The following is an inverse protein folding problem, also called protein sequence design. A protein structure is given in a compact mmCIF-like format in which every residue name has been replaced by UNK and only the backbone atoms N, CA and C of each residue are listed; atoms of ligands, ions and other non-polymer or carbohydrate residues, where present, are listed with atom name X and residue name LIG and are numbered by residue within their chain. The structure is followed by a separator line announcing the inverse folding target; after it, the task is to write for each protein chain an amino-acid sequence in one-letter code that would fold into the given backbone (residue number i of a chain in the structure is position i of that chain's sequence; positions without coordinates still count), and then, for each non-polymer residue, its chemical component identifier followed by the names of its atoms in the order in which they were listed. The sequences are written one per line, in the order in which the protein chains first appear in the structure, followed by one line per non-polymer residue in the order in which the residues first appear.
data_IF_430952526375
#
_entry.id   IF_430952526375
#
_cell.length_a   1.000
_cell.length_b   1.000
_cell.length_c   1.000
_cell.angle_alpha   90.00
_cell.angle_beta   90.00
_cell.angle_gamma   90.00
#
_symmetry.space_group_name_H-M   'P 1'
#
loop_
_entity.id
_entity.type
_entity.pdbx_description
1 polymer ?
#
# COMPACT_ATOMS: atom_id res chain seq x y z
N UNK A 1 37.16 -25.98 -21.53
CA UNK A 1 35.52 -26.75 -21.40
C UNK A 1 35.77 -27.64 -20.32
N UNK A 2 34.92 -27.31 -19.21
CA UNK A 2 34.70 -27.51 -18.02
C UNK A 2 33.50 -28.14 -18.02
N UNK A 3 32.91 -29.71 -17.75
CA UNK A 3 31.67 -29.85 -17.80
C UNK A 3 31.24 -29.51 -16.14
N UNK A 4 30.03 -28.73 -15.89
CA UNK A 4 29.05 -28.87 -14.34
C UNK A 4 28.39 -29.86 -14.30
N UNK A 5 28.33 -30.67 -13.54
CA UNK A 5 26.80 -31.45 -13.05
C UNK A 5 26.37 -31.17 -12.09
N UNK A 6 25.77 -30.56 -11.62
CA UNK A 6 24.39 -29.85 -11.05
C UNK A 6 23.13 -29.93 -11.23
N UNK A 7 22.43 -30.84 -11.59
CA UNK A 7 21.31 -31.05 -12.46
C UNK A 7 20.75 -31.88 -10.86
N UNK A 8 19.95 -31.12 -9.86
CA UNK A 8 19.97 -31.74 -8.79
C UNK A 8 18.56 -31.85 -8.89
N UNK A 9 18.16 -33.52 -9.41
CA UNK A 9 17.18 -33.77 -8.86
C UNK A 9 15.78 -33.61 -8.64
N UNK A 10 15.04 -32.88 -9.11
CA UNK A 10 13.06 -32.87 -9.34
C UNK A 10 13.04 -34.20 -8.77
N UNK A 11 12.75 -34.44 -7.18
CA UNK A 11 12.51 -35.35 -6.48
C UNK A 11 10.51 -36.18 -6.70
N UNK A 12 10.67 -36.56 -7.95
CA UNK A 12 9.07 -37.46 -8.10
C UNK A 12 8.70 -38.04 -6.92
N UNK A 13 7.77 -37.27 -6.21
CA UNK A 13 6.89 -38.30 -5.17
C UNK A 13 6.24 -39.07 -5.70
N UNK A 14 6.96 -39.94 -4.99
CA UNK A 14 5.60 -41.37 -5.32
C UNK A 14 4.28 -41.43 -5.26
N UNK A 15 3.58 -41.30 -6.19
CA UNK A 15 1.92 -41.03 -6.21
C UNK A 15 1.90 -42.30 -4.84
N UNK A 16 0.62 -41.16 -4.95
CA UNK A 16 -0.12 -42.00 -3.30
C UNK A 16 -1.37 -42.30 -3.15
N UNK A 17 -2.20 -42.98 -4.38
CA UNK A 17 -3.41 -43.23 -4.50
C UNK A 17 -3.85 -43.68 -6.16
N UNK A 18 -4.36 -44.90 -6.60
CA UNK A 18 -5.25 -44.60 -8.09
C UNK A 18 -6.07 -43.28 -8.33
N UNK A 19 -6.11 -42.95 -7.80
CA UNK A 19 -6.92 -41.29 -7.77
C UNK A 19 -6.06 -40.80 -8.81
N UNK A 20 -4.82 -40.23 -7.61
CA UNK A 20 -4.00 -38.91 -8.25
C UNK A 20 -3.44 -39.76 -9.57
N UNK A 21 -3.61 -40.91 -9.90
CA UNK A 21 -2.91 -40.92 -11.37
C UNK A 21 -3.61 -40.77 -12.41
N UNK A 22 -5.15 -40.95 -12.22
CA UNK A 22 -5.83 -40.58 -13.24
C UNK A 22 -6.47 -39.17 -13.47
N UNK A 23 -6.39 -38.31 -12.20
CA UNK A 23 -6.09 -37.11 -12.40
C UNK A 23 -5.07 -36.65 -13.32
N UNK A 24 -3.58 -36.56 -13.17
CA UNK A 24 -3.00 -36.43 -13.52
C UNK A 24 -2.52 -36.62 -14.93
N UNK A 25 -3.40 -37.66 -15.71
CA UNK A 25 -3.68 -38.54 -16.85
C UNK A 25 -4.69 -36.99 -17.24
N UNK A 26 -5.97 -36.56 -16.29
CA UNK A 26 -6.88 -35.99 -16.88
C UNK A 26 -6.33 -34.63 -17.70
N UNK A 27 -5.55 -34.15 -16.21
CA UNK A 27 -4.46 -32.57 -16.24
C UNK A 27 -3.94 -32.67 -17.81
N UNK A 28 -3.66 -33.90 -18.34
CA UNK A 28 -2.26 -33.84 -18.97
C UNK A 28 -3.25 -33.27 -20.49
N UNK A 29 -4.62 -33.94 -20.69
CA UNK A 29 -6.07 -33.90 -21.20
C UNK A 29 -6.21 -32.63 -21.73
N UNK A 30 -6.15 -32.31 -20.14
CA UNK A 30 -6.70 -30.54 -20.50
C UNK A 30 -6.06 -29.99 -20.64
N UNK A 31 -4.37 -29.72 -20.32
CA UNK A 31 -3.20 -28.89 -20.74
C UNK A 31 -2.98 -29.03 -22.44
N UNK A 32 -3.34 -30.22 -23.44
CA UNK A 32 -3.35 -30.38 -24.37
C UNK A 32 -4.88 -30.07 -25.34
N UNK A 33 -5.95 -29.83 -24.70
CA UNK A 33 -6.94 -29.14 -25.25
C UNK A 33 -7.31 -27.41 -25.05
N UNK A 34 -6.31 -27.16 -23.80
CA UNK A 34 -6.85 -26.15 -23.99
C UNK A 34 -5.44 -25.03 -23.87
N UNK A 35 -5.31 -23.86 -24.36
CA UNK A 35 -4.66 -22.74 -24.82
C UNK A 35 -4.69 -21.83 -23.22
N UNK A 36 -3.71 -22.69 -22.28
CA UNK A 36 -4.01 -21.90 -20.97
C UNK A 36 -2.89 -19.94 -20.88
N UNK A 37 -2.41 -20.00 -22.21
CA UNK A 37 -1.72 -18.24 -22.80
C UNK A 37 -2.75 -17.70 -23.02
N UNK A 38 -3.80 -18.08 -23.67
CA UNK A 38 -5.21 -17.46 -24.02
C UNK A 38 -6.45 -17.73 -23.77
N UNK A 39 -6.64 -18.15 -22.67
CA UNK A 39 -7.89 -18.70 -22.15
C UNK A 39 -8.19 -17.76 -21.23
N UNK A 40 -9.83 -17.64 -21.41
CA UNK A 40 -11.17 -16.92 -22.04
C UNK A 40 -12.16 -17.43 -20.94
N UNK A 41 -13.23 -15.91 -20.91
CA UNK A 41 -14.35 -16.74 -20.38
C UNK A 41 -15.13 -17.94 -20.99
N UNK A 42 -15.04 -17.86 -22.48
CA UNK A 42 -15.42 -18.49 -23.10
C UNK A 42 -15.10 -20.14 -22.82
N UNK A 43 -14.16 -20.31 -22.75
CA UNK A 43 -13.26 -21.54 -22.42
C UNK A 43 -13.47 -21.96 -21.24
N UNK A 44 -13.32 -20.91 -20.16
CA UNK A 44 -14.37 -21.36 -18.63
C UNK A 44 -15.77 -22.18 -18.59
N UNK A 45 -16.50 -21.84 -19.89
CA UNK A 45 -17.68 -21.87 -20.03
C UNK A 45 -18.16 -23.74 -20.68
N UNK A 46 -17.19 -24.04 -21.36
CA UNK A 46 -16.63 -25.07 -21.95
C UNK A 46 -16.32 -25.96 -20.89
N UNK A 47 -15.53 -25.83 -20.16
CA UNK A 47 -14.97 -26.68 -18.96
C UNK A 47 -15.57 -27.37 -18.28
N UNK A 48 -15.45 -28.61 -18.00
CA UNK A 48 -16.48 -29.47 -17.00
C UNK A 48 -15.64 -29.72 -15.67
N UNK A 49 -16.56 -29.70 -14.59
CA UNK A 49 -16.16 -29.67 -13.21
C UNK A 49 -14.68 -30.56 -12.92
N UNK A 50 -15.21 -31.89 -13.87
CA UNK A 50 -13.46 -32.82 -13.72
C UNK A 50 -12.32 -32.64 -14.25
N UNK A 51 -12.12 -31.68 -15.80
CA UNK A 51 -11.54 -30.96 -16.06
C UNK A 51 -10.95 -29.78 -15.32
N UNK A 52 -11.71 -29.16 -14.94
CA UNK A 52 -11.75 -27.93 -13.51
C UNK A 52 -10.94 -28.11 -12.43
N UNK A 53 -11.28 -29.60 -11.82
CA UNK A 53 -10.54 -29.92 -10.93
C UNK A 53 -8.76 -30.31 -11.41
N UNK A 54 -8.79 -30.76 -12.33
CA UNK A 54 -7.59 -31.47 -12.82
C UNK A 54 -6.99 -30.24 -13.03
N UNK A 55 -7.25 -28.92 -13.72
CA UNK A 55 -6.50 -28.04 -14.34
C UNK A 55 -5.77 -27.46 -13.05
N UNK A 56 -7.03 -27.15 -12.11
CA UNK A 56 -7.02 -26.43 -11.22
C UNK A 56 -6.99 -27.28 -9.63
N UNK A 57 -6.46 -27.73 -9.63
CA UNK A 57 -5.93 -28.33 -8.20
C UNK A 57 -6.47 -27.38 -6.59
N UNK A 58 -6.98 -27.86 -6.12
CA UNK A 58 -7.43 -27.16 -4.96
C UNK A 58 -6.89 -27.43 -3.67
N UNK A 59 -5.95 -28.30 -3.90
CA UNK A 59 -5.30 -29.07 -2.79
C UNK A 59 -3.63 -28.45 -2.73
N UNK A 60 -3.56 -27.51 -3.98
CA UNK A 60 -2.10 -27.31 -4.18
C UNK A 60 -2.41 -25.67 -3.62
N UNK A 61 -3.42 -25.20 -3.06
CA UNK A 61 -3.54 -24.09 -1.91
C UNK A 61 -3.75 -24.24 -0.76
N UNK A 62 -2.44 -23.04 -0.30
CA UNK A 62 -2.35 -23.07 1.05
C UNK A 62 -3.54 -22.62 1.93
N UNK A 63 -3.74 -23.38 2.40
CA UNK A 63 -5.31 -23.20 4.12
C UNK A 63 -4.67 -23.21 5.48
N UNK A 64 -6.17 -23.13 6.17
CA UNK A 64 -5.40 -23.55 7.82
C UNK A 64 -4.73 -22.41 7.92
N UNK A 65 -3.88 -22.73 9.56
CA UNK A 65 -3.44 -21.94 10.67
C UNK A 65 -1.58 -21.69 9.49
N UNK A 66 -1.36 -22.33 8.48
CA UNK A 66 -0.23 -22.29 7.69
C UNK A 66 -0.22 -20.41 6.61
N UNK A 67 -1.84 -20.72 6.15
CA UNK A 67 -2.43 -19.35 5.39
C UNK A 67 -2.46 -18.31 6.09
N UNK A 68 -3.00 -18.67 7.54
CA UNK A 68 -3.04 -17.28 8.42
C UNK A 68 -1.45 -16.81 8.81
N UNK A 69 -0.83 -17.71 9.06
CA UNK A 69 0.69 -17.00 9.89
C UNK A 69 1.24 -16.56 8.45
N UNK A 70 1.46 -16.84 6.94
CA UNK A 70 1.94 -16.51 6.21
C UNK A 70 1.15 -14.79 5.74
N UNK A 71 -0.29 -15.11 6.02
CA UNK A 71 -0.61 -13.59 5.97
C UNK A 71 -0.49 -13.01 6.38
N UNK A 72 -0.38 -12.98 7.67
CA UNK A 72 -0.38 -11.95 8.93
C UNK A 72 1.04 -11.60 8.87
N UNK A 73 2.12 -12.22 8.33
CA UNK A 73 3.52 -12.24 8.11
C UNK A 73 3.90 -10.75 6.79
N UNK A 74 2.54 -11.13 5.71
CA UNK A 74 2.73 -10.64 4.80
C UNK A 74 1.84 -8.78 5.23
N UNK A 75 0.89 -8.68 5.60
CA UNK A 75 0.22 -7.80 5.87
C UNK A 75 1.12 -7.02 6.95
N UNK A 76 1.64 -7.48 7.95
CA UNK A 76 2.75 -6.49 8.70
C UNK A 76 3.57 -5.88 7.87
N UNK A 77 4.36 -6.69 7.13
CA UNK A 77 5.31 -6.28 5.61
C UNK A 77 4.84 -4.78 5.01
N UNK A 78 3.46 -5.26 4.35
CA UNK A 78 2.60 -4.27 3.79
C UNK A 78 2.20 -2.76 4.40
N UNK A 79 1.95 -3.31 5.82
CA UNK A 79 1.55 -2.03 6.86
C UNK A 79 3.08 -1.47 7.10
N UNK A 80 4.17 -2.34 7.06
CA UNK A 80 5.16 -1.38 7.34
C UNK A 80 6.02 -0.15 6.17
N UNK A 81 5.50 -1.22 4.91
CA UNK A 81 6.05 -0.87 3.41
C UNK A 81 4.93 0.88 3.66
N UNK A 82 3.79 1.15 4.10
CA UNK A 82 2.38 1.80 4.15
C UNK A 82 1.73 2.02 2.83
N UNK A 83 1.70 0.52 2.37
CA UNK A 83 0.64 -0.16 1.39
C UNK A 83 -0.46 -0.14 1.78
N UNK A 84 -0.53 -0.41 2.76
CA UNK A 84 -1.33 -0.46 3.74
C UNK A 84 -1.95 -0.15 5.21
N UNK A 85 -3.11 0.59 5.29
CA UNK A 85 -3.26 1.52 6.24
C UNK A 85 -4.20 0.70 7.14
N UNK A 86 -4.28 0.04 8.27
CA UNK A 86 -4.70 -0.68 9.46
C UNK A 86 -3.52 -1.35 10.12
N UNK A 87 -4.58 -1.74 11.25
CA UNK A 87 -3.91 -2.70 12.25
C UNK A 87 -4.06 -4.15 12.11
N UNK A 88 -3.41 -4.70 12.07
CA UNK A 88 -2.89 -6.25 12.42
C UNK A 88 -2.99 -6.98 13.52
N UNK A 89 -4.46 -8.06 13.26
CA UNK A 89 -4.42 -9.00 14.66
C UNK A 89 -4.67 -9.87 14.45
N UNK A 90 -4.29 -10.99 15.46
CA UNK A 90 -5.21 -12.37 15.44
C UNK A 90 -5.98 -12.99 16.76
N UNK A 91 -7.46 -12.93 16.04
CA UNK A 91 -8.29 -13.03 17.17
C UNK A 91 -9.05 -14.59 16.46
N UNK A 92 -10.15 -14.92 17.17
CA UNK A 92 -10.72 -16.54 17.69
C UNK A 92 -12.24 -15.86 17.29
N UNK A 93 -12.96 -16.22 16.36
CA UNK A 93 -14.11 -15.69 16.02
C UNK A 93 -15.18 -17.29 16.16
N UNK A 94 -16.09 -17.13 16.72
CA UNK A 94 -16.44 -18.37 16.97
C UNK A 94 -15.71 -19.79 17.34
N UNK A 95 -15.16 -19.29 17.87
CA UNK A 95 -14.03 -20.72 18.49
C UNK A 95 -12.55 -20.77 17.14
N UNK A 96 -12.97 -20.37 16.14
CA UNK A 96 -11.61 -20.69 14.76
C UNK A 96 -10.65 -19.51 14.55
N UNK A 97 -9.62 -19.95 14.16
CA UNK A 97 -8.31 -18.51 14.13
C UNK A 97 -8.71 -17.65 12.90
N UNK A 98 -8.71 -16.61 13.08
CA UNK A 98 -8.69 -15.39 12.02
C UNK A 98 -7.85 -14.01 12.37
N UNK A 99 -7.65 -13.81 11.28
CA UNK A 99 -6.48 -12.65 10.68
C UNK A 99 -7.37 -11.65 10.26
N UNK A 100 -7.56 -10.55 11.09
CA UNK A 100 -8.23 -9.69 11.64
C UNK A 100 -7.42 -7.98 11.03
N UNK A 101 -7.58 -7.12 9.93
CA UNK A 101 -7.22 -6.30 9.58
C UNK A 101 -7.93 -4.66 9.74
N UNK A 102 -8.18 -3.98 10.14
CA UNK A 102 -9.08 -2.63 10.42
C UNK A 102 -8.44 -1.34 10.16
N UNK A 103 -9.10 -0.14 9.80
CA UNK A 103 -8.51 1.00 9.96
C UNK A 103 -9.82 1.82 10.17
N UNK A 104 -9.69 2.86 10.27
CA UNK A 104 -10.59 3.81 10.35
C UNK A 104 -11.94 3.84 9.68
N UNK A 105 -12.23 3.42 8.28
CA UNK A 105 -13.00 3.48 7.33
C UNK A 105 -13.28 2.16 6.84
N UNK A 106 -12.60 1.15 7.50
CA UNK A 106 -13.19 -0.49 6.92
C UNK A 106 -11.90 -1.48 7.83
N UNK A 107 -12.31 -2.84 7.11
CA UNK A 107 -11.89 -3.81 7.85
C UNK A 107 -11.83 -5.29 6.78
N UNK A 108 -10.99 -6.10 6.84
CA UNK A 108 -10.92 -7.56 6.52
C UNK A 108 -10.87 -8.65 7.52
N UNK A 109 -11.51 -9.33 7.29
CA UNK A 109 -11.55 -10.67 8.37
C UNK A 109 -11.27 -11.82 7.38
N UNK A 110 -10.33 -12.43 7.70
CA UNK A 110 -9.69 -13.63 6.68
C UNK A 110 -10.08 -14.68 7.94
N UNK A 111 -10.48 -15.97 7.07
CA UNK A 111 -10.69 -17.26 8.03
C UNK A 111 -9.74 -18.35 7.59
N UNK A 112 -9.38 -19.28 8.40
CA UNK A 112 -8.68 -20.57 8.06
C UNK A 112 -8.69 -21.07 6.52
N UNK A 113 -10.12 -21.12 6.26
CA UNK A 113 -10.73 -21.57 5.08
C UNK A 113 -10.63 -20.88 4.04
N UNK A 114 -9.64 -19.89 3.62
CA UNK A 114 -9.35 -18.88 2.44
C UNK A 114 -10.63 -17.86 2.75
N UNK A 115 -11.60 -17.56 3.52
CA UNK A 115 -12.78 -17.28 3.58
C UNK A 115 -12.32 -15.23 4.13
N UNK A 116 -13.10 -14.41 3.29
CA UNK A 116 -12.46 -13.03 3.43
C UNK A 116 -13.96 -12.20 3.39
N UNK A 117 -14.11 -11.55 4.55
CA UNK A 117 -15.15 -10.85 4.93
C UNK A 117 -14.83 -9.69 4.78
N UNK A 118 -15.73 -8.52 5.08
CA UNK A 118 -15.12 -6.96 5.07
C UNK A 118 -15.67 -5.99 4.09
N UNK A 119 -14.83 -4.76 4.58
CA UNK A 119 -15.53 -3.43 3.56
C UNK A 119 -14.29 -2.31 3.68
N UNK A 120 -14.15 -1.48 2.43
CA UNK A 120 -13.58 -0.39 2.49
C UNK A 120 -12.64 -0.79 1.93
N UNK A 121 -11.41 0.15 1.83
CA UNK A 121 -10.22 -0.29 0.85
C UNK A 121 -9.22 -1.18 2.43
N UNK A 122 -9.30 -1.38 3.11
CA UNK A 122 -8.85 -2.62 3.90
C UNK A 122 -9.14 -3.99 3.22
N UNK A 123 -10.19 -3.97 2.88
CA UNK A 123 -10.77 -5.38 1.89
C UNK A 123 -10.22 -5.78 0.58
N UNK A 124 -10.09 -5.09 0.35
CA UNK A 124 -9.61 -4.73 -1.25
C UNK A 124 -8.37 -4.82 -1.11
N UNK A 125 -7.44 -4.17 -0.13
CA UNK A 125 -6.08 -4.57 -0.22
C UNK A 125 -5.19 -5.73 0.35
N UNK A 126 -6.34 -6.34 1.22
CA UNK A 126 -5.69 -7.76 1.94
C UNK A 126 -6.10 -8.61 0.64
N UNK A 127 -7.42 -8.80 -0.26
CA UNK A 127 -7.80 -10.03 -0.90
C UNK A 127 -6.47 -10.40 -1.74
N UNK A 128 -5.70 -9.61 -3.06
CA UNK A 128 -4.48 -10.07 -3.12
C UNK A 128 -3.43 -10.78 -2.59
N UNK A 129 -3.31 -10.20 -1.31
CA UNK A 129 -2.67 -10.90 -0.35
C UNK A 129 -3.20 -11.83 -0.41
N UNK A 130 -4.09 -12.15 0.60
CA UNK A 130 -4.42 -13.33 0.52
C UNK A 130 -5.00 -14.76 -1.00
N UNK A 131 -4.85 -14.20 -1.71
CA UNK A 131 -4.45 -15.23 -3.02
C UNK A 131 -3.18 -15.61 -2.72
N UNK A 132 -2.11 -14.75 -2.63
CA UNK A 132 -0.79 -14.60 -3.00
C UNK A 132 -0.25 -15.50 -2.00
N UNK A 133 -0.60 -15.01 -1.08
CA UNK A 133 -0.29 -15.83 0.64
C UNK A 133 -1.00 -17.61 0.93
N UNK A 134 -1.83 -18.09 0.23
CA UNK A 134 -2.06 -18.86 -0.76
C UNK A 134 -1.53 -20.40 -1.69
N UNK A 135 -0.90 -19.29 -2.44
CA UNK A 135 0.16 -19.92 -3.31
C UNK A 135 1.64 -20.31 -3.12
N UNK A 136 1.64 -22.00 -3.10
CA UNK A 136 2.89 -22.21 -2.41
C UNK A 136 4.64 -21.40 -2.71
N UNK A 137 4.62 -21.34 -4.05
CA UNK A 137 5.72 -20.35 -4.45
C UNK A 137 5.82 -19.19 -3.97
N UNK A 138 4.97 -18.10 -3.12
CA UNK A 138 4.95 -16.76 -2.61
C UNK A 138 5.79 -17.32 -1.46
N UNK A 139 6.82 -16.94 -1.56
CA UNK A 139 7.61 -16.28 -0.24
C UNK A 139 7.25 -14.91 0.22
N UNK A 140 6.78 -15.28 1.83
CA UNK A 140 6.76 -14.05 2.45
C UNK A 140 7.85 -13.70 3.32
N UNK A 141 8.44 -12.64 3.28
CA UNK A 141 9.87 -12.23 4.05
C UNK A 141 9.10 -11.47 5.20
N UNK A 142 9.78 -11.96 6.53
CA UNK A 142 9.68 -11.60 8.02
C UNK A 142 9.31 -10.25 8.32
N UNK A 143 8.62 -9.70 9.14
CA UNK A 143 8.11 -8.27 9.01
C UNK A 143 9.47 -7.81 9.78
N UNK A 144 9.77 -6.84 9.52
CA UNK A 144 10.46 -5.62 11.02
C UNK A 144 9.55 -5.84 12.10
N UNK A 145 10.44 -5.50 13.08
CA UNK A 145 10.56 -5.26 14.44
C UNK A 145 9.25 -4.22 14.86
N UNK A 146 9.30 -2.85 14.01
CA UNK A 146 8.51 -1.42 14.01
C UNK A 146 7.87 -1.45 12.24
N UNK A 147 6.89 -2.53 12.78
CA UNK A 147 5.59 -2.76 11.54
C UNK A 147 4.46 -1.67 12.28
N UNK A 148 4.46 -1.63 12.87
CA UNK A 148 3.36 -0.93 13.63
C UNK A 148 3.19 0.85 12.41
N UNK A 149 2.06 0.56 12.39
CA UNK A 149 1.41 2.69 12.09
C UNK A 149 2.01 3.56 12.97
N UNK A 150 2.85 4.84 12.09
CA UNK A 150 3.70 5.59 12.95
C UNK A 150 2.64 6.42 14.08
N UNK A 151 3.06 7.06 14.49
CA UNK A 151 2.54 7.85 15.96
C UNK A 151 2.50 9.15 14.96
N UNK A 152 0.81 9.36 15.63
CA UNK A 152 0.15 10.66 14.76
C UNK A 152 1.31 11.72 15.52
N UNK A 153 1.89 11.96 16.13
CA UNK A 153 2.48 13.38 16.25
C UNK A 153 3.98 12.84 15.84
N UNK A 154 4.41 12.08 15.47
CA UNK A 154 5.33 11.78 14.06
C UNK A 154 5.56 12.20 12.81
N UNK A 155 4.91 11.99 12.28
CA UNK A 155 4.04 12.47 11.00
C UNK A 155 4.50 13.78 10.64
N UNK A 156 5.79 13.76 10.27
CA UNK A 156 6.52 14.93 9.67
C UNK A 156 5.72 15.40 8.57
N UNK A 157 5.48 17.04 8.73
CA UNK A 157 4.59 17.45 6.99
C UNK A 157 5.93 17.33 6.03
N UNK A 158 5.70 16.28 5.27
CA UNK A 158 6.88 15.92 4.02
C UNK A 158 6.77 17.29 3.26
N UNK A 159 8.74 17.25 3.02
CA UNK A 159 8.85 18.76 2.65
C UNK A 159 8.91 19.37 0.89
N UNK A 160 7.20 19.06 0.61
CA UNK A 160 7.11 19.99 -0.94
C UNK A 160 7.36 21.41 -0.59
N UNK A 161 7.56 21.81 0.61
CA UNK A 161 7.93 23.34 0.41
C UNK A 161 8.80 24.35 -0.03
N UNK A 162 9.93 23.08 -0.23
CA UNK A 162 11.14 23.72 -1.09
C UNK A 162 10.87 23.60 -2.45
N UNK A 163 9.99 23.06 -3.59
CA UNK A 163 9.29 23.33 -4.63
C UNK A 163 8.59 24.58 -4.54
N UNK A 164 7.51 24.32 -3.66
CA UNK A 164 6.42 25.61 -3.82
C UNK A 164 7.07 26.89 -3.47
N UNK A 165 7.75 27.06 -2.86
CA UNK A 165 8.80 28.78 -2.44
C UNK A 165 9.41 28.79 -3.58
N UNK A 166 10.07 28.02 -4.25
CA UNK A 166 10.72 28.27 -5.73
C UNK A 166 9.75 28.87 -6.50
N UNK A 167 8.86 28.15 -6.82
CA UNK A 167 7.65 28.63 -7.87
C UNK A 167 6.77 29.88 -7.10
N UNK A 168 6.73 29.46 -6.13
CA UNK A 168 6.07 31.09 -5.51
C UNK A 168 6.91 32.46 -5.67
N UNK A 169 8.59 32.37 -5.68
CA UNK A 169 9.31 33.36 -5.48
C UNK A 169 9.44 34.12 -7.19
N UNK A 170 9.07 32.48 -7.85
CA UNK A 170 9.23 32.81 -9.29
C UNK A 170 8.13 34.00 -9.68
N UNK A 171 6.64 33.75 -9.47
CA UNK A 171 5.28 34.09 -9.28
C UNK A 171 5.27 35.54 -9.08
N UNK A 172 6.10 35.68 -7.62
CA UNK A 172 6.29 36.61 -7.09
C UNK A 172 7.41 37.79 -7.95
N UNK A 173 8.32 37.16 -8.07
CA UNK A 173 9.44 38.22 -9.36
C UNK A 173 8.64 38.09 -10.66
N UNK A 174 7.64 37.63 -10.85
CA UNK A 174 7.03 37.58 -12.19
C UNK A 174 6.10 38.45 -12.20
N UNK A 175 5.34 38.69 -10.97
CA UNK A 175 4.33 39.58 -10.53
C UNK A 175 4.97 41.13 -10.63
N UNK A 176 6.02 41.10 -9.99
CA UNK A 176 6.38 42.35 -9.43
C UNK A 176 7.11 43.07 -10.66
N UNK A 177 8.03 42.18 -11.60
CA UNK A 177 8.16 42.46 -13.24
C UNK A 177 7.23 43.27 -14.19
N UNK A 178 5.95 42.37 -13.89
CA UNK A 178 4.76 42.76 -14.57
C UNK A 178 4.54 43.99 -14.22
N UNK A 179 4.23 44.47 -12.76
CA UNK A 179 4.19 45.92 -12.08
C UNK A 179 4.83 46.71 -12.49
N UNK A 180 6.30 46.35 -12.38
CA UNK A 180 7.34 47.29 -12.63
C UNK A 180 7.29 47.63 -13.89
N UNK A 181 7.19 46.92 -14.99
CA UNK A 181 7.19 47.09 -16.25
C UNK A 181 5.75 48.01 -16.47
N UNK A 182 4.58 47.72 -15.92
CA UNK A 182 3.26 48.83 -16.38
C UNK A 182 3.49 50.19 -15.60
N UNK A 183 3.91 50.21 -14.85
CA UNK A 183 4.38 51.10 -13.67
C UNK A 183 5.41 52.38 -14.73
N UNK A 184 6.22 51.32 -14.80
CA UNK A 184 7.16 52.32 -16.57
C UNK A 184 6.59 52.92 -17.38
N UNK A 185 6.05 52.03 -17.95
CA UNK A 185 5.22 52.71 -18.95
C UNK A 185 4.08 53.90 -18.78
N UNK A 186 3.15 53.94 -17.61
CA UNK A 186 2.64 54.52 -16.95
C UNK A 186 3.44 56.17 -16.82
N UNK A 187 4.59 55.97 -16.48
CA UNK A 187 5.42 56.95 -15.82
C UNK A 187 6.76 57.45 -16.76
N UNK A 188 5.84 57.24 -18.06
CA UNK A 188 7.60 57.70 -19.20
C UNK A 188 7.96 58.86 -18.90
N UNK A 189 7.76 60.29 -18.37
CA UNK A 189 8.04 61.04 -18.19
C UNK A 189 9.35 60.98 -16.83
N UNK A 190 9.57 60.43 -16.60
CA UNK A 190 10.23 59.71 -15.67
C UNK A 190 11.84 58.79 -15.71
N UNK A 191 11.61 58.89 -17.36
CA UNK A 191 12.75 57.93 -18.10
C UNK A 191 13.52 58.52 -18.84
N UNK A 192 14.58 58.80 -18.64
CA UNK A 192 15.23 59.80 -19.30
C UNK A 192 15.70 59.20 -21.15
N UNK A 193 15.61 58.01 -21.31
CA UNK A 193 15.67 57.47 -22.68
C UNK A 193 14.05 56.98 -23.71
N UNK A 194 13.09 57.83 -23.01
CA UNK A 194 11.75 57.56 -23.55
C UNK A 194 11.82 58.39 -24.74
N UNK A 195 12.25 58.34 -25.68
CA UNK A 195 12.14 58.92 -27.15
C UNK A 195 10.96 58.56 -27.80
N UNK A 196 9.77 59.69 -27.65
CA UNK A 196 8.79 59.94 -28.46
C UNK A 196 7.74 59.95 -27.93
N UNK A 197 6.64 60.56 -28.29
CA UNK A 197 4.89 60.83 -27.82
C UNK A 197 4.32 59.59 -28.83
N UNK A 198 4.89 58.37 -28.87
CA UNK A 198 3.79 57.41 -29.60
C UNK A 198 3.85 56.41 -28.65
N UNK A 199 2.49 56.30 -28.19
CA UNK A 199 1.74 55.13 -27.46
C UNK A 199 2.21 54.05 -27.76
N UNK A 200 3.37 53.02 -27.60
CA UNK A 200 3.89 51.99 -27.46
C UNK A 200 2.92 50.64 -26.88
N UNK A 201 2.84 49.76 -27.61
CA UNK A 201 1.37 48.60 -26.75
C UNK A 201 2.21 47.79 -26.56
N UNK A 202 2.88 47.29 -26.67
CA UNK A 202 4.22 46.49 -26.20
C UNK A 202 4.58 45.81 -25.19
N UNK A 203 4.77 46.91 -23.97
CA UNK A 203 4.86 47.38 -22.91
C UNK A 203 3.46 46.61 -22.23
N UNK A 204 2.40 46.98 -22.15
CA UNK A 204 1.70 46.89 -21.87
C UNK A 204 0.98 45.41 -21.67
N UNK A 205 1.05 45.01 -23.08
CA UNK A 205 0.92 43.60 -23.27
C UNK A 205 1.54 42.97 -23.13
N UNK A 206 2.97 42.86 -22.96
CA UNK A 206 4.10 41.79 -21.81
C UNK A 206 4.18 42.39 -20.36
N UNK A 207 3.81 43.12 -20.07
CA UNK A 207 3.14 42.91 -18.69
C UNK A 207 1.94 42.57 -17.94
N UNK A 208 0.96 42.97 -19.14
CA UNK A 208 -0.41 41.69 -18.44
C UNK A 208 -0.01 40.25 -19.04
N UNK A 209 0.91 39.87 -19.66
CA UNK A 209 1.43 38.27 -19.64
C UNK A 209 2.28 37.82 -18.79
N UNK A 210 2.94 38.70 -17.95
CA UNK A 210 3.83 38.17 -16.86
C UNK A 210 3.04 37.92 -15.52
N UNK A 211 1.89 39.01 -15.15
CA UNK A 211 0.77 38.99 -14.45
C UNK A 211 0.03 37.94 -14.65
N UNK A 212 -0.56 37.88 -15.27
CA UNK A 212 -1.18 36.50 -15.69
C UNK A 212 -0.94 35.24 -15.22
N UNK A 213 0.48 34.82 -16.08
CA UNK A 213 1.34 33.72 -15.78
C UNK A 213 2.14 33.68 -14.12
N UNK A 214 2.34 34.93 -13.46
CA UNK A 214 2.33 35.03 -12.45
C UNK A 214 1.08 34.89 -11.39
N UNK A 215 -0.01 35.56 -11.57
CA UNK A 215 -0.87 35.12 -11.20
C UNK A 215 -1.11 33.70 -10.78
N UNK A 216 -1.51 33.11 -12.66
CA UNK A 216 -1.79 31.76 -12.18
C UNK A 216 -1.02 30.51 -11.37
N UNK A 217 0.47 30.96 -11.52
CA UNK A 217 1.42 30.27 -10.41
C UNK A 217 1.04 30.55 -9.07
N UNK A 218 0.55 31.22 -8.80
CA UNK A 218 0.02 31.71 -7.26
C UNK A 218 -0.86 30.53 -6.80
N UNK A 219 -2.03 30.73 -7.68
CA UNK A 219 -3.36 30.33 -7.58
C UNK A 219 -2.91 28.49 -7.80
N UNK A 220 -1.79 27.87 -8.32
CA UNK A 220 -1.70 26.71 -8.23
C UNK A 220 -0.90 26.25 -7.15
N UNK A 221 -0.06 26.98 -6.89
CA UNK A 221 0.90 26.95 -5.20
C UNK A 221 0.24 26.91 -4.23
N UNK A 222 -0.62 28.07 -3.87
CA UNK A 222 -1.49 28.54 -3.03
C UNK A 222 -2.73 26.78 -2.54
N UNK A 223 -3.16 26.34 -4.23
CA UNK A 223 -4.37 25.14 -3.81
C UNK A 223 -3.36 24.12 -3.57
N UNK A 224 -1.72 23.67 -4.07
CA UNK A 224 -0.66 22.36 -3.41
C UNK A 224 -0.43 22.68 -2.13
N UNK A 225 -0.49 23.76 -1.80
CA UNK A 225 0.02 23.89 -0.06
C UNK A 225 -1.06 23.64 0.79
N UNK A 226 -2.44 24.22 0.28
CA UNK A 226 -3.53 23.41 1.12
C UNK A 226 -4.04 22.52 1.24
N UNK A 227 -3.96 21.26 0.18
CA UNK A 227 -3.94 20.20 -0.04
C UNK A 227 -3.32 19.01 0.81
N UNK A 228 -1.87 19.70 0.40
CA UNK A 228 -0.56 18.79 1.28
C UNK A 228 -0.69 18.77 3.03
N UNK A 229 -1.33 20.18 3.61
CA UNK A 229 -1.80 20.35 5.00
C UNK A 229 -2.90 19.58 5.60
N UNK A 230 -3.97 19.88 4.78
CA UNK A 230 -5.37 18.73 4.32
C UNK A 230 -4.66 17.39 4.42
N UNK A 231 -4.15 16.82 3.95
CA UNK A 231 -3.54 15.03 3.61
C UNK A 231 -3.05 15.06 4.90
N UNK A 232 -2.14 15.69 5.11
CA UNK A 232 -1.39 15.39 6.61
C UNK A 232 -1.89 15.73 7.72
N UNK A 233 -2.96 16.62 8.19
CA UNK A 233 -3.85 16.49 9.12
C UNK A 233 -5.13 15.36 9.18
N UNK A 234 -5.51 15.36 7.80
CA UNK A 234 -6.60 13.88 7.86
C UNK A 234 -5.83 12.68 8.08
N UNK A 235 -4.37 12.48 7.39
CA UNK A 235 -3.57 11.35 7.84
C UNK A 235 -3.51 11.13 9.73
N UNK A 236 -3.52 12.03 10.23
CA UNK A 236 -2.97 12.34 11.42
C UNK A 236 -4.34 12.09 12.29
N UNK A 237 -5.29 12.24 11.91
CA UNK A 237 -6.88 12.05 12.50
C UNK A 237 -6.93 10.78 12.44
N UNK A 238 -7.05 9.87 10.88
CA UNK A 238 -7.11 8.77 10.94
C UNK A 238 -6.41 7.82 12.21
N UNK A 239 -5.14 8.21 11.83
CA UNK A 239 -3.90 7.73 12.64
C UNK A 239 -4.16 7.71 14.62
N UNK A 240 -5.12 8.42 14.55
CA UNK A 240 -5.70 8.71 16.25
C UNK A 240 -6.76 8.28 16.47
N UNK A 241 -7.51 7.93 15.20
CA UNK A 241 -8.88 7.76 15.35
C UNK A 241 -8.90 5.94 15.50
N UNK A 242 -7.65 5.00 14.85
CA UNK A 242 -7.43 3.99 15.51
C UNK A 242 -6.16 3.81 16.17
N UNK A 243 -5.95 4.17 17.33
CA UNK A 243 -5.22 4.11 18.19
C UNK A 243 -6.06 4.63 19.30
N UNK A 244 -6.28 5.69 19.59
CA UNK A 244 -6.75 6.56 20.52
C UNK A 244 -8.64 5.68 21.09
N UNK A 245 -8.93 5.02 19.73
CA UNK A 245 -10.67 4.88 19.81
C UNK A 245 -10.72 2.67 19.57
N UNK A 246 -9.48 2.49 19.57
CA UNK A 246 -9.26 0.79 19.27
C UNK A 246 -9.56 0.63 17.90
N UNK A 247 -10.35 -0.74 18.22
CA UNK A 247 -11.02 -1.72 17.38
C UNK A 247 -12.08 -0.50 17.17
N UNK A 248 -12.80 -0.25 15.91
CA UNK A 248 -13.92 0.53 15.27
C UNK A 248 -15.17 -0.26 15.32
N UNK A 249 -16.11 0.08 15.73
CA UNK A 249 -17.68 -0.47 16.54
C UNK A 249 -18.39 -1.74 14.98
N UNK A 250 -17.96 -0.88 14.02
CA UNK A 250 -18.38 -1.29 12.22
C UNK A 250 -17.47 -3.22 12.46
N UNK A 251 -16.48 -3.46 13.06
CA UNK A 251 -15.89 -4.38 12.98
C UNK A 251 -16.86 -5.70 13.60
N UNK A 252 -17.14 -6.91 13.23
CA UNK A 252 -17.91 -7.54 13.64
C UNK A 252 -17.40 -8.58 14.45
N UNK A 253 -16.32 -8.47 15.50
CA UNK A 253 -15.41 -9.08 16.48
C UNK A 253 -15.59 -8.43 17.57
N UNK A 254 -16.61 -8.93 18.54
CA UNK A 254 -16.51 -8.28 20.27
C UNK A 254 -14.98 -8.39 20.85
N UNK A 255 -14.82 -7.26 21.85
CA UNK A 255 -13.34 -7.40 22.44
C UNK A 255 -13.50 -8.51 23.28
N UNK A 256 -14.76 -8.96 23.77
CA UNK A 256 -14.72 -10.25 24.47
C UNK A 256 -14.48 -12.05 23.96
N UNK A 257 -14.72 -11.56 22.53
CA UNK A 257 -14.15 -12.70 21.83
C UNK A 257 -13.19 -12.91 21.34
N UNK A 258 -12.47 -11.58 21.01
CA UNK A 258 -11.26 -11.41 19.95
C UNK A 258 -10.36 -11.20 21.38
N UNK A 259 -9.80 -12.69 21.90
CA UNK A 259 -8.73 -12.82 23.00
C UNK A 259 -7.20 -12.48 21.84
N UNK A 260 -6.33 -11.37 21.82
CA UNK A 260 -5.65 -11.62 20.93
C UNK A 260 -4.94 -13.02 21.28
N UNK A 261 -4.42 -13.13 20.60
CA UNK A 261 -3.79 -14.53 20.79
C UNK A 261 -2.23 -13.82 20.86
N UNK A 262 -1.74 -13.72 21.84
CA UNK A 262 -0.65 -13.19 22.24
C UNK A 262 0.40 -14.18 21.70
N UNK A 263 1.17 -13.21 20.52
CA UNK A 263 2.46 -13.81 19.86
C UNK A 263 3.06 -13.96 21.45
N UNK A 264 3.70 -15.09 21.77
CA UNK A 264 4.31 -15.65 22.86
C UNK A 264 5.81 -15.36 22.82
N UNK A 265 6.07 -13.70 22.66
CA UNK A 265 7.24 -12.97 23.40
C UNK A 265 7.56 -14.18 24.79
N UNK A 266 8.52 -14.76 23.85
CA UNK A 266 9.43 -15.25 25.29
C UNK A 266 10.13 -13.75 25.79
N UNK A 267 9.68 -13.47 26.79
CA UNK A 267 10.47 -12.71 27.71
C UNK A 267 11.45 -13.08 28.39
N UNK A 268 12.70 -13.56 28.06
CA UNK A 268 14.05 -13.80 28.67
C UNK A 268 14.18 -12.76 29.40
N UNK A 269 13.73 -13.41 30.71
CA UNK A 269 14.14 -12.54 32.31
C UNK A 269 15.62 -13.09 32.28
N UNK A 270 16.54 -12.39 31.94
CA UNK A 270 17.87 -12.25 32.56
C UNK A 270 18.12 -12.03 34.15
N UNK A 271 17.78 -12.97 34.56
CA UNK A 271 17.49 -12.85 36.11
C UNK A 271 19.33 -13.75 36.36
N UNK A 272 20.10 -12.57 37.26
CA UNK A 272 20.83 -12.65 37.76
C UNK A 272 22.64 -12.67 37.44
N UNK A 273 23.13 -11.58 37.80
CA UNK A 273 24.97 -12.65 38.45
C UNK A 273 24.86 -11.33 39.74
N UNK A 274 24.30 -11.30 40.48
CA UNK A 274 24.98 -10.45 41.72
C UNK A 274 26.09 -11.61 41.89
N UNK A 275 27.26 -11.08 42.27
CA UNK A 275 28.49 -11.68 43.03
C UNK A 275 28.66 -10.92 44.36
N UNK A 276 29.08 -12.15 45.06
CA UNK A 276 28.88 -11.16 46.36
C UNK A 276 30.95 -11.06 46.62
N UNK A 277 31.13 -10.54 47.41
CA UNK A 277 32.39 -10.35 48.66
C UNK A 277 33.16 -11.12 48.57
N UNK A 278 34.48 -10.14 48.12
CA UNK A 278 36.28 -10.44 49.26
C UNK A 278 36.53 -11.58 49.69
N UNK A 279 37.70 -11.82 49.22
CA UNK A 279 38.53 -11.82 50.14
C UNK A 279 40.02 -11.53 49.21
#
# INVERSE_FOLDING_TARGET
MSESPDEQADAERPPSDPSDVELEALRQEVEEKYDFDDFGPEDMAEMTAEEWEAAFDPDSWIVGEELLVRLEKELKNRVARREIFGVVERVAVDGEPHVLVYSDEGYALVGADGSLEGEGTVYRDVEPSLVLCSMEDFEVQEPPENYALPDPDAVVEQSSELGNTILQIIAGGQMLGGLVLLGLWLFTDFIPFSSGRQINIVPPVVAAFFLLVGFFLFVVVANARLSDRFRTEEYRNRLRAVREHGRPDFVPVDDASGAALESTETTDESGTDGRPGGT
#
